data_IF_027994354087
#
_entry.id   IF_027994354087
#
_cell.length_a   1.000
_cell.length_b   1.000
_cell.length_c   1.000
_cell.angle_alpha   90.00
_cell.angle_beta   90.00
_cell.angle_gamma   90.00
#
_symmetry.space_group_name_H-M   'P 1'
#
loop_
_entity.id
_entity.type
_entity.pdbx_description
1 polymer ?
#
# COMPACT_ATOMS: atom_id res chain seq x y z
N UNK A 1 -13.33 -76.13 -32.10
CA UNK A 1 -12.91 -75.06 -30.35
C UNK A 1 -12.69 -73.78 -30.81
N UNK A 2 -14.00 -73.71 -29.88
CA UNK A 2 -13.76 -71.90 -29.92
C UNK A 2 -13.78 -71.20 -28.74
N UNK A 3 -12.85 -70.76 -28.48
CA UNK A 3 -12.08 -70.39 -26.60
C UNK A 3 -13.01 -68.70 -27.12
N UNK A 4 -13.67 -68.10 -25.80
CA UNK A 4 -14.41 -67.18 -25.55
C UNK A 4 -13.47 -66.73 -24.24
N UNK A 5 -13.14 -65.24 -25.22
CA UNK A 5 -11.93 -64.62 -24.48
C UNK A 5 -13.19 -63.74 -23.87
N UNK A 6 -13.94 -63.54 -22.54
CA UNK A 6 -14.26 -62.53 -21.59
C UNK A 6 -13.92 -61.45 -20.84
N UNK A 7 -14.32 -60.21 -21.72
CA UNK A 7 -13.71 -58.42 -21.01
C UNK A 7 -14.76 -58.37 -19.62
N UNK A 8 -13.94 -58.23 -18.92
CA UNK A 8 -14.73 -57.63 -17.80
C UNK A 8 -14.37 -56.38 -17.42
N UNK A 9 -15.22 -55.68 -17.85
CA UNK A 9 -15.20 -54.06 -17.45
C UNK A 9 -14.90 -53.48 -15.85
N UNK A 10 -14.15 -53.01 -15.84
CA UNK A 10 -13.96 -52.32 -14.58
C UNK A 10 -14.70 -51.33 -14.23
N UNK A 11 -15.58 -50.91 -13.84
CA UNK A 11 -16.24 -49.16 -13.67
C UNK A 11 -14.98 -48.39 -12.86
N UNK A 12 -14.27 -47.46 -13.49
CA UNK A 12 -13.09 -46.51 -12.83
C UNK A 12 -14.54 -45.74 -12.71
N UNK A 13 -14.80 -45.03 -11.05
CA UNK A 13 -15.33 -44.12 -10.00
C UNK A 13 -14.12 -42.91 -10.42
N UNK A 14 -14.71 -42.04 -10.95
CA UNK A 14 -14.08 -40.55 -11.17
C UNK A 14 -14.03 -40.08 -9.42
N UNK A 15 -12.78 -40.59 -8.91
CA UNK A 15 -12.52 -39.66 -7.52
C UNK A 15 -12.70 -38.04 -7.33
N UNK A 16 -13.64 -37.87 -7.31
CA UNK A 16 -13.46 -35.73 -7.51
C UNK A 16 -12.66 -35.66 -5.69
N UNK A 17 -11.36 -35.20 -6.43
CA UNK A 17 -10.51 -34.39 -5.31
C UNK A 17 -11.27 -32.84 -5.30
N UNK A 18 -11.95 -33.12 -4.07
CA UNK A 18 -12.21 -31.64 -3.30
C UNK A 18 -11.20 -30.96 -3.09
N UNK A 19 -10.62 -30.12 -3.84
CA UNK A 19 -9.82 -29.09 -3.44
C UNK A 19 -10.64 -27.85 -2.88
N UNK A 20 -10.63 -27.82 -1.48
CA UNK A 20 -11.00 -26.80 -0.50
C UNK A 20 -9.89 -26.18 -0.51
N UNK A 21 -10.72 -24.80 -1.37
CA UNK A 21 -9.83 -23.49 -1.52
C UNK A 21 -9.58 -22.86 0.04
N UNK A 22 -8.87 -23.27 0.72
CA UNK A 22 -8.68 -22.50 1.93
C UNK A 22 -8.51 -21.12 1.75
N UNK A 23 -9.47 -20.27 2.02
CA UNK A 23 -9.18 -18.81 1.94
C UNK A 23 -7.69 -18.60 2.42
N UNK A 24 -7.05 -17.94 2.33
CA UNK A 24 -5.59 -17.55 2.99
C UNK A 24 -6.33 -16.88 3.56
N UNK A 25 -6.19 -16.42 5.00
CA UNK A 25 -6.73 -15.32 6.00
C UNK A 25 -5.43 -14.21 4.70
N UNK A 26 -6.33 -13.43 5.52
CA UNK A 26 -5.68 -11.68 4.66
C UNK A 26 -5.68 -10.56 5.63
N UNK A 27 -4.83 -10.23 5.76
CA UNK A 27 -4.82 -8.61 6.87
C UNK A 27 -6.54 -8.61 6.75
N UNK A 28 -6.75 -8.16 8.34
CA UNK A 28 -7.71 -7.58 8.34
C UNK A 28 -7.77 -6.59 9.35
N UNK A 29 -7.96 -5.43 8.93
CA UNK A 29 -8.12 -4.14 9.46
C UNK A 29 -9.49 -3.69 10.19
N UNK A 30 -9.29 -3.69 11.73
CA UNK A 30 -10.48 -3.15 12.64
C UNK A 30 -10.90 -1.98 13.10
N UNK A 31 -12.00 -1.14 12.18
CA UNK A 31 -11.76 0.15 12.74
C UNK A 31 -12.63 0.31 13.68
N UNK A 32 -12.72 1.12 14.49
CA UNK A 32 -13.31 1.47 15.86
C UNK A 32 -13.81 3.27 15.20
N UNK A 33 -14.90 3.39 15.75
CA UNK A 33 -15.08 4.90 15.08
C UNK A 33 -15.44 5.77 16.77
N UNK A 34 -14.85 6.84 17.20
CA UNK A 34 -15.52 7.58 18.30
C UNK A 34 -16.22 8.56 18.10
N UNK A 35 -16.75 9.28 19.02
CA UNK A 35 -18.01 10.27 19.14
C UNK A 35 -17.75 11.05 17.86
N UNK A 36 -16.68 11.58 18.04
CA UNK A 36 -16.20 12.81 17.15
C UNK A 36 -16.66 12.79 15.64
N UNK A 37 -16.13 11.14 15.08
CA UNK A 37 -16.83 10.99 13.95
C UNK A 37 -18.30 10.61 13.84
N UNK A 38 -18.69 10.05 14.80
CA UNK A 38 -20.09 9.39 14.30
C UNK A 38 -21.18 9.95 14.51
N UNK A 39 -20.71 11.37 15.22
CA UNK A 39 -21.89 12.32 15.27
C UNK A 39 -21.79 13.21 14.50
N UNK A 40 -20.64 13.32 13.36
CA UNK A 40 -20.01 14.32 12.35
C UNK A 40 -21.48 14.58 11.44
N UNK A 41 -21.76 15.58 10.94
CA UNK A 41 -22.61 15.44 9.94
C UNK A 41 -22.59 14.61 8.95
N UNK A 42 -21.15 14.61 8.01
CA UNK A 42 -20.74 13.64 7.41
C UNK A 42 -20.22 12.38 7.75
N UNK A 43 -20.57 11.84 9.05
CA UNK A 43 -20.18 10.53 9.40
C UNK A 43 -20.15 9.33 8.22
N UNK A 44 -21.08 9.40 7.53
CA UNK A 44 -21.42 8.31 6.68
C UNK A 44 -20.68 8.44 5.56
N UNK A 45 -20.17 9.56 5.15
CA UNK A 45 -19.02 9.69 3.91
C UNK A 45 -17.66 9.62 4.75
N UNK A 46 -17.12 10.09 5.77
CA UNK A 46 -15.93 9.74 6.57
C UNK A 46 -15.58 8.52 6.60
N UNK A 47 -16.48 7.78 7.06
CA UNK A 47 -16.79 6.33 7.82
C UNK A 47 -16.10 5.26 6.30
N UNK A 48 -16.81 5.66 5.30
CA UNK A 48 -16.77 5.25 4.01
C UNK A 48 -15.90 5.38 3.46
N UNK A 49 -14.46 6.78 3.35
CA UNK A 49 -13.60 6.84 2.93
C UNK A 49 -12.50 6.00 3.71
N UNK A 50 -12.70 6.41 4.88
CA UNK A 50 -12.19 4.88 5.66
C UNK A 50 -11.62 3.59 5.61
N UNK A 51 -13.27 3.37 5.60
CA UNK A 51 -13.18 2.01 5.02
C UNK A 51 -12.55 1.31 3.50
N UNK A 52 -12.51 2.26 2.61
CA UNK A 52 -11.91 2.21 1.13
C UNK A 52 -10.67 2.08 1.29
N UNK A 53 -10.10 3.17 1.87
CA UNK A 53 -8.47 2.86 2.72
C UNK A 53 -8.28 0.96 3.40
N UNK A 54 -9.15 0.92 4.29
CA UNK A 54 -8.59 0.02 5.07
C UNK A 54 -9.00 -1.46 3.76
N UNK A 55 -9.97 -1.34 2.89
CA UNK A 55 -10.06 -2.37 2.02
C UNK A 55 -8.93 -2.48 0.79
N UNK A 56 -7.94 -1.90 0.70
CA UNK A 56 -6.87 -1.29 -0.25
C UNK A 56 -6.11 -2.07 0.76
N UNK A 57 -5.34 -2.08 1.79
CA UNK A 57 -4.84 -2.69 2.15
C UNK A 57 -5.07 -4.47 2.61
N UNK A 58 -6.11 -4.80 3.04
CA UNK A 58 -6.71 -6.09 3.24
C UNK A 58 -6.58 -6.70 1.89
N UNK A 59 -6.82 -5.86 1.09
CA UNK A 59 -7.04 -6.76 -0.93
C UNK A 59 -5.43 -6.72 -1.19
N UNK A 60 -4.15 -6.22 -0.57
CA UNK A 60 -2.95 -6.06 -1.10
C UNK A 60 -2.37 -7.24 -0.51
N UNK A 61 -2.41 -7.30 1.06
CA UNK A 61 -1.56 -8.05 2.07
C UNK A 61 -1.95 -9.38 2.18
N UNK A 62 -1.51 -10.62 2.16
CA UNK A 62 -1.91 -11.75 2.60
C UNK A 62 -1.35 -12.35 4.15
N UNK A 63 -0.97 -11.31 4.90
CA UNK A 63 -0.82 -11.37 6.51
C UNK A 63 -1.95 -11.95 7.03
N UNK A 64 -1.80 -13.14 7.67
CA UNK A 64 -2.94 -13.70 8.58
C UNK A 64 -3.28 -12.92 9.76
N UNK A 65 -3.01 -11.49 9.82
CA UNK A 65 -3.30 -10.85 10.86
C UNK A 65 -4.14 -9.56 11.44
N UNK A 66 -4.86 -9.64 12.33
CA UNK A 66 -5.73 -8.44 12.81
C UNK A 66 -5.43 -7.28 13.27
N UNK A 67 -5.45 -6.07 12.36
CA UNK A 67 -5.01 -4.86 12.91
C UNK A 67 -5.96 -3.99 13.46
N UNK A 68 -6.00 -3.27 14.80
CA UNK A 68 -7.17 -2.57 15.47
C UNK A 68 -6.91 -1.26 15.50
N UNK A 69 -7.75 -0.22 14.98
CA UNK A 69 -7.39 1.38 14.41
C UNK A 69 -8.52 2.32 15.52
N UNK A 70 -8.51 2.46 16.13
CA UNK A 70 -9.34 4.33 16.27
C UNK A 70 -9.02 5.19 15.62
N UNK A 71 -10.41 5.53 15.33
CA UNK A 71 -10.27 6.67 14.11
C UNK A 71 -11.24 7.68 14.76
N UNK A 72 -10.86 9.13 15.22
CA UNK A 72 -10.88 10.40 15.46
C UNK A 72 -10.66 11.62 15.02
N UNK A 73 -11.77 12.26 15.27
CA UNK A 73 -11.35 14.21 14.86
C UNK A 73 -10.37 14.71 15.68
N UNK A 74 -9.83 15.42 14.72
CA UNK A 74 -8.91 15.80 15.26
C UNK A 74 -9.21 17.89 15.36
N UNK A 75 -8.55 18.96 15.76
CA UNK A 75 -8.75 20.36 15.33
C UNK A 75 -7.22 20.84 15.30
N UNK A 76 -5.95 20.09 15.23
CA UNK A 76 -5.02 20.83 15.54
C UNK A 76 -4.36 21.20 14.31
N UNK A 77 -4.19 22.47 14.42
CA UNK A 77 -3.85 23.33 13.23
C UNK A 77 -2.27 22.94 12.72
N UNK A 78 -2.70 22.86 11.21
CA UNK A 78 -0.95 22.51 10.49
C UNK A 78 -1.05 20.81 10.28
N UNK A 79 -1.95 20.13 10.85
CA UNK A 79 -1.89 18.57 10.68
C UNK A 79 -3.09 18.20 9.82
N UNK A 80 -2.82 17.06 8.97
CA UNK A 80 -4.33 16.36 8.24
C UNK A 80 -4.46 15.31 8.96
N UNK A 81 -3.42 15.04 9.31
CA UNK A 81 -3.40 13.42 10.24
C UNK A 81 -2.62 13.49 11.63
N UNK A 82 -2.67 12.36 12.04
CA UNK A 82 -1.62 11.52 12.93
C UNK A 82 -1.97 10.71 13.90
N UNK A 83 -0.77 9.89 13.83
CA UNK A 83 -0.83 8.47 14.41
C UNK A 83 -0.15 8.17 15.92
N UNK A 84 -0.98 7.70 16.05
CA UNK A 84 -0.59 6.88 17.53
C UNK A 84 -0.37 5.42 17.28
N UNK A 85 0.90 4.88 17.84
CA UNK A 85 1.77 3.34 17.57
C UNK A 85 1.81 3.21 19.33
N UNK A 86 2.11 1.22 19.10
CA UNK A 86 2.98 1.18 20.15
C UNK A 86 4.11 0.27 19.64
N UNK A 87 5.60 -0.06 20.32
CA UNK A 87 6.47 -1.10 20.11
C UNK A 87 6.93 -1.41 21.04
N UNK A 88 7.84 -2.63 20.78
CA UNK A 88 8.65 -3.65 20.60
C UNK A 88 9.77 -3.05 20.72
N UNK A 89 10.58 -3.60 21.95
CA UNK A 89 12.30 -3.63 21.46
C UNK A 89 12.31 -5.15 21.34
N UNK A 90 12.78 -5.45 20.08
CA UNK A 90 13.89 -6.65 19.80
C UNK A 90 15.20 -6.50 19.14
N UNK A 91 15.69 -8.04 19.58
CA UNK A 91 16.93 -8.04 18.82
C UNK A 91 17.07 -8.10 16.70
N UNK A 92 18.54 -7.38 16.93
CA UNK A 92 17.85 -7.14 15.20
C UNK A 92 18.62 -8.42 14.55
N UNK A 93 18.86 -9.61 15.47
CA UNK A 93 18.66 -10.91 14.89
C UNK A 93 17.90 -11.53 15.07
N UNK A 94 16.75 -11.69 15.72
CA UNK A 94 15.74 -12.51 16.19
C UNK A 94 15.06 -11.73 14.51
N UNK A 95 14.80 -10.33 14.49
CA UNK A 95 13.90 -9.37 13.80
C UNK A 95 14.16 -10.06 11.99
N UNK A 96 15.55 -10.10 11.92
CA UNK A 96 16.27 -10.31 10.50
C UNK A 96 15.88 -11.98 10.40
N UNK A 97 15.73 -12.78 11.39
CA UNK A 97 15.21 -14.11 10.76
C UNK A 97 14.03 -14.60 10.97
N UNK A 98 12.99 -13.55 11.46
CA UNK A 98 11.90 -13.81 11.38
C UNK A 98 11.26 -13.16 9.93
N UNK A 99 11.67 -12.09 9.74
CA UNK A 99 11.60 -11.48 8.23
C UNK A 99 12.12 -11.98 7.27
N UNK A 100 13.32 -13.72 7.30
CA UNK A 100 13.37 -13.95 6.52
C UNK A 100 12.50 -15.22 6.49
N UNK A 101 12.29 -15.97 7.80
CA UNK A 101 10.81 -16.77 7.64
C UNK A 101 9.89 -16.26 6.78
N UNK A 102 9.45 -15.19 7.15
CA UNK A 102 8.66 -14.71 6.31
C UNK A 102 8.19 -14.15 4.87
N UNK A 103 9.37 -14.01 4.39
CA UNK A 103 9.79 -13.57 3.22
C UNK A 103 9.32 -14.54 1.87
N UNK A 104 8.38 -13.84 0.93
CA UNK A 104 7.65 -14.54 -0.26
C UNK A 104 7.68 -13.73 -1.30
N UNK A 105 8.52 -12.21 -1.59
CA UNK A 105 8.58 -11.56 -2.59
C UNK A 105 9.81 -11.32 -3.17
N UNK A 106 9.97 -11.11 -3.74
CA UNK A 106 11.10 -10.83 -4.95
C UNK A 106 12.13 -9.83 -4.15
N UNK A 107 10.77 -8.59 -3.40
CA UNK A 107 11.57 -7.20 -2.46
C UNK A 107 11.96 -7.86 -1.19
N UNK A 108 11.19 -9.05 -0.81
CA UNK A 108 12.03 -9.57 0.40
C UNK A 108 13.52 -9.88 0.11
N UNK A 109 13.43 -11.06 -1.15
CA UNK A 109 14.72 -11.02 -1.37
C UNK A 109 15.56 -10.10 -1.71
N UNK A 110 15.21 -9.34 -2.24
CA UNK A 110 16.31 -8.28 -2.64
C UNK A 110 16.76 -7.67 -0.77
N UNK A 111 15.91 -7.28 0.02
CA UNK A 111 15.98 -6.28 1.21
C UNK A 111 17.13 -7.27 2.21
N UNK A 112 16.72 -8.65 2.07
CA UNK A 112 17.23 -9.36 3.06
C UNK A 112 18.90 -9.91 2.32
N UNK A 113 18.92 -9.68 0.81
CA UNK A 113 20.49 -9.67 0.71
C UNK A 113 21.20 -8.49 1.27
N UNK A 114 21.08 -7.67 1.83
CA UNK A 114 21.34 -6.34 2.14
C UNK A 114 21.03 -6.23 3.40
N UNK A 115 20.40 -6.84 4.19
CA UNK A 115 20.44 -6.70 5.34
C UNK A 115 21.60 -7.47 5.81
N UNK A 116 22.31 -7.29 6.82
CA UNK A 116 23.63 -8.11 7.16
C UNK A 116 23.14 -8.91 8.42
N UNK A 117 24.11 -10.01 8.25
CA UNK A 117 24.08 -11.36 9.11
C UNK A 117 24.73 -10.70 10.00
N UNK A 118 24.00 -10.81 11.54
CA UNK A 118 24.53 -10.80 12.65
C UNK A 118 23.83 -10.27 14.05
N UNK A 119 24.71 -9.45 14.82
CA UNK A 119 23.71 -9.28 16.01
C UNK A 119 23.60 -7.54 15.75
N UNK A 120 24.21 -6.67 14.84
CA UNK A 120 24.06 -5.49 14.96
C UNK A 120 23.59 -4.96 14.19
N UNK A 121 22.71 -3.97 14.31
CA UNK A 121 21.91 -3.57 12.71
C UNK A 121 22.31 -2.68 12.13
N UNK A 122 22.39 -2.65 11.29
CA UNK A 122 23.56 -1.97 9.77
C UNK A 122 23.36 -0.26 10.14
N UNK A 123 22.59 0.65 10.84
CA UNK A 123 22.35 1.92 10.54
C UNK A 123 22.84 2.60 12.14
N UNK A 124 22.61 1.69 13.34
CA UNK A 124 23.45 2.46 14.44
C UNK A 124 24.71 1.26 15.39
N UNK A 125 24.59 0.61 14.73
CA UNK A 125 25.50 -0.65 15.16
C UNK A 125 25.01 -1.69 16.85
N UNK A 126 23.74 -1.10 17.02
CA UNK A 126 23.09 -1.88 17.87
C UNK A 126 22.66 -3.08 18.04
N UNK A 127 22.62 -4.02 18.84
CA UNK A 127 22.14 -4.74 18.75
C UNK A 127 20.06 -5.17 19.00
N UNK A 128 19.30 -3.41 19.04
CA UNK A 128 18.05 -3.68 19.07
C UNK A 128 17.72 -3.09 17.70
N UNK A 129 16.22 -3.35 17.36
CA UNK A 129 15.30 -2.79 16.72
C UNK A 129 13.97 -2.48 17.16
N UNK A 130 13.26 -1.53 17.30
CA UNK A 130 12.26 -1.18 17.59
C UNK A 130 11.02 -1.51 16.80
N UNK A 131 10.23 -2.27 16.67
CA UNK A 131 9.11 -2.81 15.75
C UNK A 131 7.16 -2.27 16.48
N UNK A 132 6.72 -2.03 16.05
CA UNK A 132 5.33 -1.59 16.26
C UNK A 132 4.47 -2.88 15.90
N UNK A 133 3.58 -3.01 16.74
CA UNK A 133 2.44 -4.08 17.21
C UNK A 133 1.91 -4.97 15.85
N UNK A 134 1.76 -4.24 15.22
CA UNK A 134 1.06 -4.73 13.83
C UNK A 134 2.23 -5.06 13.36
N UNK A 135 3.58 -4.84 12.85
CA UNK A 135 4.88 -5.20 11.93
C UNK A 135 5.44 -6.44 12.98
N UNK A 136 5.10 -6.60 14.16
CA UNK A 136 5.99 -7.90 14.90
C UNK A 136 4.67 -8.83 14.48
N UNK A 137 3.70 -8.30 14.65
CA UNK A 137 2.65 -9.76 14.21
C UNK A 137 2.60 -10.44 12.55
N UNK A 138 3.00 -9.53 11.65
CA UNK A 138 3.41 -9.51 10.39
C UNK A 138 4.23 -10.38 10.06
N UNK A 139 5.37 -9.95 10.56
CA UNK A 139 6.78 -11.06 10.53
C UNK A 139 6.53 -12.28 11.98
N UNK A 140 5.02 -12.59 12.35
CA UNK A 140 5.09 -13.67 13.00
C UNK A 140 5.54 -14.25 14.76
N UNK A 141 5.92 -12.73 14.82
CA UNK A 141 5.89 -12.42 16.32
C UNK A 141 4.93 -12.46 16.98
N UNK A 142 4.21 -12.91 18.69
CA UNK A 142 3.01 -12.35 19.05
C UNK A 142 3.17 -10.74 19.42
N UNK A 143 2.81 -10.26 19.33
CA UNK A 143 2.92 -8.56 20.19
C UNK A 143 1.73 -8.15 20.51
N UNK A 144 1.22 -7.72 21.99
CA UNK A 144 -0.18 -7.57 22.33
C UNK A 144 -0.07 -5.98 22.11
N UNK A 145 -1.34 -5.22 21.70
CA UNK A 145 -0.95 -4.00 21.62
C UNK A 145 -2.33 -2.89 22.70
N UNK A 146 -1.14 -3.65 24.10
CA UNK A 146 -1.99 -3.21 25.28
C UNK A 146 -1.12 -1.81 25.68
N UNK A 147 0.01 -1.37 24.86
CA UNK A 147 0.63 -0.34 25.45
C UNK A 147 -0.06 0.82 24.80
N UNK A 148 -1.28 1.29 24.05
CA UNK A 148 -2.66 2.17 23.86
C UNK A 148 -3.59 1.96 24.59
N UNK A 149 -4.17 3.26 24.52
CA UNK A 149 -5.49 3.00 25.12
C UNK A 149 -6.49 2.31 24.53
N UNK A 150 -7.67 1.43 25.43
CA UNK A 150 -8.37 1.12 24.63
C UNK A 150 -8.06 -0.55 23.68
N UNK A 151 -6.50 -0.72 23.60
CA UNK A 151 -5.54 -2.04 23.48
C UNK A 151 -5.80 -2.47 21.82
N UNK A 152 -5.78 -0.92 21.02
CA UNK A 152 -5.42 -0.14 19.70
C UNK A 152 -4.02 -0.63 19.76
N UNK A 153 -4.06 -1.25 18.40
CA UNK A 153 -2.74 -1.10 17.64
C UNK A 153 -2.26 0.34 17.34
N UNK A 154 -3.32 0.89 16.83
CA UNK A 154 -2.89 2.49 16.21
C UNK A 154 -4.29 3.41 16.60
N UNK A 155 -4.17 4.52 16.96
CA UNK A 155 -5.15 5.60 17.01
C UNK A 155 -4.93 6.76 15.94
N UNK A 156 -6.22 7.05 15.11
CA UNK A 156 -5.68 8.31 14.16
C UNK A 156 -6.49 8.83 14.16
N UNK A 157 -5.72 10.42 14.22
CA UNK A 157 -7.03 11.41 14.36
C UNK A 157 -6.64 12.40 12.64
N UNK A 158 -7.83 12.43 12.29
CA UNK A 158 -8.07 13.12 11.60
C UNK A 158 -8.89 14.51 11.45
N UNK A 159 -8.42 15.39 10.91
CA UNK A 159 -8.47 17.09 10.15
C UNK A 159 -9.96 17.19 9.46
N UNK A 160 -10.89 15.96 9.69
CA UNK A 160 -11.78 15.72 8.15
C UNK A 160 -12.87 17.41 8.10
N UNK A 161 -12.47 18.99 8.52
CA UNK A 161 -12.46 20.46 8.17
C UNK A 161 -11.57 20.61 7.08
N UNK A 162 -10.45 20.39 7.16
CA UNK A 162 -9.21 20.58 5.95
C UNK A 162 -9.16 19.98 4.89
N UNK A 163 -9.88 18.58 5.07
CA UNK A 163 -9.94 17.60 3.45
C UNK A 163 -11.16 17.54 2.64
N UNK A 164 -10.58 16.98 1.83
CA UNK A 164 -11.53 16.55 0.59
C UNK A 164 -12.37 15.15 1.35
N UNK A 165 -13.43 14.80 1.60
CA UNK A 165 -14.24 13.41 2.28
C UNK A 165 -14.39 12.57 1.12
N UNK A 166 -14.52 12.91 -0.05
CA UNK A 166 -14.44 12.27 -1.00
C UNK A 166 -13.69 12.50 -2.21
N UNK A 167 -13.18 11.96 -3.29
CA UNK A 167 -12.75 12.38 -4.27
C UNK A 167 -13.83 12.52 -5.37
N UNK A 168 -15.11 12.43 -5.85
CA UNK A 168 -16.07 12.78 -6.40
C UNK A 168 -16.16 14.19 -6.26
N UNK A 169 -15.52 15.19 -5.44
CA UNK A 169 -15.90 16.44 -5.82
C UNK A 169 -14.36 16.98 -4.82
N UNK A 170 -13.65 17.08 -5.57
CA UNK A 170 -11.86 18.23 -5.23
C UNK A 170 -12.06 19.43 -4.85
N UNK A 171 -12.24 20.14 -3.67
CA UNK A 171 -11.30 21.27 -4.00
C UNK A 171 -9.94 21.21 -3.89
N UNK A 172 -9.58 21.98 -4.23
CA UNK A 172 -8.05 22.18 -5.04
C UNK A 172 -7.32 23.16 -3.31
N UNK A 173 -7.68 23.75 -2.12
CA UNK A 173 -7.52 24.01 -1.37
C UNK A 173 -7.12 23.38 -0.16
N UNK A 174 -7.95 21.91 -0.14
CA UNK A 174 -8.02 20.98 0.83
C UNK A 174 -7.03 20.21 0.57
N UNK A 175 -6.60 18.72 1.40
CA UNK A 175 -5.94 18.11 1.50
C UNK A 175 -7.16 16.54 1.00
N UNK A 176 -6.23 15.18 0.53
CA UNK A 176 -7.22 14.31 0.29
C UNK A 176 -7.80 13.07 1.28
N UNK A 177 -8.67 13.34 1.99
CA UNK A 177 -9.25 12.65 3.09
C UNK A 177 -8.77 10.93 3.09
N UNK A 178 -8.47 10.44 1.54
CA UNK A 178 -8.35 9.12 1.52
C UNK A 178 -6.74 8.87 1.84
N UNK A 179 -6.35 9.43 0.89
CA UNK A 179 -4.41 9.28 0.86
C UNK A 179 -4.13 9.58 2.24
N UNK A 180 -4.53 10.66 3.23
CA UNK A 180 -4.39 11.07 4.68
C UNK A 180 -4.78 9.48 5.35
N UNK A 181 -5.84 9.15 5.14
CA UNK A 181 -5.91 7.70 5.78
C UNK A 181 -5.03 6.75 5.92
N UNK A 182 -4.82 6.85 4.20
CA UNK A 182 -3.51 5.69 3.72
C UNK A 182 -2.21 6.07 4.57
N UNK A 183 -1.93 7.20 4.53
CA UNK A 183 -1.39 7.67 5.16
C UNK A 183 -0.62 6.72 6.55
N UNK A 184 -1.38 7.46 7.47
CA UNK A 184 -1.76 7.40 8.98
C UNK A 184 -1.92 5.28 9.44
N UNK A 185 -2.61 4.73 8.36
CA UNK A 185 -2.92 3.11 8.82
C UNK A 185 -0.94 2.93 8.29
N UNK A 186 -0.47 3.26 7.16
CA UNK A 186 0.72 3.11 6.83
C UNK A 186 1.59 3.25 8.29
N UNK A 187 1.85 3.98 8.35
CA UNK A 187 2.08 4.56 10.20
C UNK A 187 2.26 3.36 10.73
N UNK A 188 0.64 2.90 11.28
CA UNK A 188 0.57 2.07 12.53
C UNK A 188 1.11 0.62 11.57
N UNK A 189 0.93 0.48 10.60
CA UNK A 189 1.45 -0.77 10.04
C UNK A 189 2.92 -1.00 10.13
N UNK A 190 3.85 0.20 10.06
CA UNK A 190 4.92 0.18 10.55
C UNK A 190 5.97 1.29 9.91
N UNK A 191 5.32 1.74 8.63
CA UNK A 191 6.61 2.99 8.45
C UNK A 191 6.31 3.86 9.55
N UNK A 192 7.51 4.88 9.50
CA UNK A 192 7.88 5.82 10.73
C UNK A 192 9.36 5.93 10.84
N UNK A 193 10.44 6.89 11.05
CA UNK A 193 11.86 6.84 11.50
C UNK A 193 12.01 7.48 12.94
N UNK A 194 12.66 6.40 13.58
CA UNK A 194 12.94 6.68 15.31
C UNK A 194 13.58 7.91 14.71
N UNK A 195 14.23 8.50 13.86
CA UNK A 195 15.51 9.95 13.66
C UNK A 195 14.24 11.01 14.39
N UNK A 196 13.02 10.82 14.23
CA UNK A 196 12.09 11.62 15.31
C UNK A 196 11.92 12.06 16.85
N UNK A 197 12.30 10.22 16.73
CA UNK A 197 12.43 9.95 18.43
C UNK A 197 13.33 10.74 19.26
N UNK A 198 14.59 11.59 18.42
CA UNK A 198 15.80 11.55 18.64
C UNK A 198 17.03 10.84 18.17
N UNK A 199 16.87 9.58 17.71
CA UNK A 199 17.67 8.61 17.08
C UNK A 199 18.04 7.64 17.92
N UNK A 200 18.96 6.61 18.37
CA UNK A 200 19.06 5.61 19.10
C UNK A 200 18.48 4.38 18.15
N UNK A 201 17.89 3.40 18.69
CA UNK A 201 17.58 2.08 17.86
C UNK A 201 16.32 2.52 17.08
N UNK A 202 16.64 1.60 15.48
CA UNK A 202 15.99 2.22 14.31
C UNK A 202 14.70 1.57 14.37
N UNK A 203 13.58 2.62 13.81
CA UNK A 203 12.67 1.50 13.52
C UNK A 203 12.77 0.14 11.93
N UNK A 204 11.89 -0.46 11.46
CA UNK A 204 12.26 -1.08 10.69
C UNK A 204 12.17 -0.75 9.12
N UNK A 205 11.85 0.69 9.09
CA UNK A 205 12.20 1.20 7.97
C UNK A 205 13.20 2.29 7.42
N UNK A 206 14.27 2.39 9.25
CA UNK A 206 15.09 3.23 9.22
C UNK A 206 16.35 2.30 8.84
N UNK A 207 16.55 0.72 8.67
CA UNK A 207 17.19 0.02 8.16
C UNK A 207 17.21 -0.06 6.21
N UNK A 208 16.61 0.47 5.77
CA UNK A 208 16.19 0.51 4.28
C UNK A 208 16.65 2.07 3.60
N UNK A 209 17.59 3.06 4.64
CA UNK A 209 17.84 4.40 4.54
C UNK A 209 18.89 4.62 3.72
N UNK A 210 19.07 4.76 3.11
CA UNK A 210 20.51 5.19 2.51
C UNK A 210 20.36 6.70 1.52
N UNK A 211 22.46 7.07 1.52
CA UNK A 211 22.50 8.24 0.99
C UNK A 211 22.28 8.21 -0.39
N UNK A 212 22.77 8.71 -1.18
CA UNK A 212 22.30 9.20 -3.03
C UNK A 212 23.75 8.19 -2.73
N UNK A 213 25.15 7.97 -2.44
CA UNK A 213 25.86 7.21 -2.78
C UNK A 213 25.91 5.66 -2.52
N UNK A 214 24.41 5.51 -2.09
CA UNK A 214 24.13 3.48 -1.45
C UNK A 214 24.91 3.39 -0.54
N UNK A 215 25.68 4.36 0.60
CA UNK A 215 25.37 4.17 1.67
C UNK A 215 24.43 4.04 3.19
N UNK A 216 24.46 3.41 4.17
CA UNK A 216 23.61 3.40 4.80
C UNK A 216 23.54 4.57 5.42
N UNK A 217 22.52 5.21 5.63
CA UNK A 217 22.28 6.49 6.85
C UNK A 217 21.93 7.04 7.82
N UNK A 218 21.40 7.45 8.84
CA UNK A 218 20.82 7.69 10.16
C UNK A 218 21.15 8.91 10.40
N UNK A 219 20.45 9.89 9.64
CA UNK A 219 21.03 11.33 10.15
C UNK A 219 20.09 12.35 9.01
N UNK A 220 19.43 13.31 10.14
CA UNK A 220 18.33 14.44 9.22
C UNK A 220 19.29 15.14 8.81
N UNK A 221 20.45 15.73 8.46
CA UNK A 221 21.76 16.37 8.18
C UNK A 221 22.57 15.81 7.35
N UNK A 222 23.24 16.49 6.35
CA UNK A 222 24.50 16.22 5.29
C UNK A 222 23.50 15.84 3.91
N UNK A 223 23.70 14.46 3.19
CA UNK A 223 23.41 13.84 2.16
C UNK A 223 22.00 13.65 2.52
N UNK A 224 21.20 13.60 1.11
CA UNK A 224 19.75 13.27 0.85
C UNK A 224 19.79 11.68 1.05
N UNK A 225 18.77 11.36 1.99
CA UNK A 225 18.42 9.86 2.42
C UNK A 225 17.04 9.36 1.68
N UNK A 226 17.68 8.43 1.43
CA UNK A 226 16.35 7.20 0.24
C UNK A 226 16.15 5.99 0.66
N UNK A 227 14.61 5.65 0.95
CA UNK A 227 14.33 4.47 0.68
C UNK A 227 14.90 3.71 -0.64
N UNK A 228 15.60 2.66 -0.39
CA UNK A 228 16.24 1.41 -0.74
C UNK A 228 16.29 0.61 -0.19
N UNK A 229 15.63 -1.04 -1.26
CA UNK A 229 16.17 -1.81 -0.47
C UNK A 229 17.50 -2.42 -0.80
N UNK A 230 18.57 -1.96 -1.51
CA UNK A 230 19.65 -2.62 -2.20
C UNK A 230 20.33 -1.55 -1.70
N UNK A 231 20.46 -0.04 -2.08
CA UNK A 231 21.70 1.29 -1.93
C UNK A 231 21.91 1.96 -3.30
N UNK A 232 20.75 1.06 -4.36
CA UNK A 232 22.01 1.09 -5.80
C UNK A 232 20.35 2.06 -6.32
N UNK A 233 19.00 1.46 -6.13
CA UNK A 233 17.66 1.70 -6.39
C UNK A 233 17.39 2.73 -5.55
N UNK A 234 17.21 4.03 -6.05
CA UNK A 234 16.69 5.10 -5.09
C UNK A 234 15.05 5.08 -5.33
N UNK A 235 14.06 4.23 -4.77
CA UNK A 235 12.95 4.58 -4.04
C UNK A 235 12.11 5.52 -4.28
N UNK A 236 12.10 6.29 -3.16
CA UNK A 236 11.46 7.18 -2.13
C UNK A 236 12.48 8.09 -2.10
N UNK A 237 12.72 9.54 -1.61
CA UNK A 237 13.51 10.64 -1.03
C UNK A 237 12.69 10.65 0.13
N UNK A 238 13.59 9.83 1.51
CA UNK A 238 13.27 10.89 2.69
C UNK A 238 13.44 12.46 3.36
N UNK A 239 12.13 12.88 3.88
CA UNK A 239 12.05 13.78 4.41
C UNK A 239 13.19 14.20 5.32
N UNK A 240 13.88 15.19 5.21
CA UNK A 240 14.85 15.91 6.37
C UNK A 240 14.57 16.88 7.30
N UNK A 241 13.64 17.82 6.37
CA UNK A 241 13.03 18.93 7.21
C UNK A 241 12.87 19.07 9.03
N UNK A 242 13.57 19.84 9.40
CA UNK A 242 12.84 19.23 11.17
C UNK A 242 11.77 20.13 11.57
N UNK A 243 11.09 19.26 12.18
CA UNK A 243 9.28 19.80 12.60
C UNK A 243 8.31 18.41 11.75
N UNK A 244 9.15 17.88 10.74
CA UNK A 244 7.91 16.92 9.99
C UNK A 244 8.60 15.53 9.88
N UNK A 245 8.25 14.61 10.08
CA UNK A 245 8.08 13.13 10.29
C UNK A 245 9.68 12.67 9.07
N UNK A 246 10.65 12.39 9.95
CA UNK A 246 11.84 12.08 8.97
C UNK A 246 11.21 10.07 8.20
N UNK A 247 10.65 9.77 8.81
CA UNK A 247 10.02 8.64 7.80
C UNK A 247 9.52 8.95 6.53
N UNK A 248 8.70 9.96 6.31
CA UNK A 248 7.81 10.50 5.14
C UNK A 248 8.69 10.58 4.10
N UNK A 249 7.90 10.78 2.79
CA UNK A 249 8.68 11.47 1.57
C UNK A 249 9.10 12.88 1.63
N UNK A 250 10.33 13.14 0.79
CA UNK A 250 10.20 14.53 0.67
C UNK A 250 9.70 15.63 -0.20
N UNK A 251 9.06 16.52 0.53
CA UNK A 251 8.24 17.51 -0.13
C UNK A 251 8.45 19.01 -0.74
N UNK A 252 9.65 18.87 -0.25
CA UNK A 252 10.41 20.29 -0.90
C UNK A 252 10.88 20.98 -2.08
N UNK A 253 10.59 21.01 -2.98
CA UNK A 253 10.03 21.54 -4.32
C UNK A 253 8.84 20.76 -5.24
N UNK A 254 9.63 20.84 -6.60
CA UNK A 254 8.54 20.01 -7.57
C UNK A 254 9.02 18.36 -7.55
N UNK A 255 7.99 17.92 -7.14
CA UNK A 255 7.63 16.42 -6.83
C UNK A 255 6.43 15.99 -7.02
N UNK A 256 5.69 14.51 -7.80
CA UNK A 256 4.92 13.87 -7.65
C UNK A 256 4.22 13.77 -6.19
N UNK A 257 2.84 14.24 -6.27
CA UNK A 257 2.70 13.76 -4.52
C UNK A 257 2.57 11.99 -4.38
N UNK A 258 2.95 11.25 -3.38
CA UNK A 258 2.59 10.41 -2.79
C UNK A 258 1.38 10.53 -1.36
N UNK A 259 1.52 9.14 -1.38
CA UNK A 259 0.59 9.31 0.21
C UNK A 259 1.48 9.20 1.59
N UNK A 260 2.75 8.73 1.26
CA UNK A 260 3.59 9.16 2.14
C UNK A 260 4.24 10.42 2.46
N UNK A 261 4.03 11.66 1.89
CA UNK A 261 4.43 12.88 1.20
C UNK A 261 4.10 13.54 3.05
N UNK A 262 5.32 14.04 3.90
CA UNK A 262 5.66 14.87 4.79
C UNK A 262 4.56 16.09 5.12
N UNK A 263 4.26 16.66 3.77
CA UNK A 263 3.42 17.69 3.40
C UNK A 263 2.31 17.10 2.05
N UNK A 264 1.52 17.16 2.43
CA UNK A 264 0.40 16.58 1.44
C UNK A 264 0.26 17.58 0.29
N UNK A 265 0.05 17.11 -1.11
CA UNK A 265 -0.16 18.24 -1.67
C UNK A 265 -1.78 18.71 -2.13
N UNK A 266 -2.55 19.78 -1.70
CA UNK A 266 -3.63 20.21 -1.74
C UNK A 266 -4.14 20.25 -3.09
N UNK A 267 -5.31 19.56 -3.39
CA UNK A 267 -6.45 18.93 -4.68
C UNK A 267 -5.75 17.38 -5.22
N UNK A 268 -4.38 16.94 -4.88
CA UNK A 268 -3.97 15.99 -5.47
C UNK A 268 -4.80 14.92 -4.73
N UNK A 269 -4.95 13.94 -5.31
CA UNK A 269 -5.43 12.15 -4.78
C UNK A 269 -4.17 11.15 -5.27
N UNK A 270 -3.49 11.25 -4.42
CA UNK A 270 -2.06 10.19 -4.90
C UNK A 270 -2.46 8.55 -4.09
N UNK A 271 -2.59 7.77 -4.61
CA UNK A 271 -2.52 6.49 -4.27
C UNK A 271 -1.30 5.67 -3.73
N UNK A 272 -1.39 4.24 -3.38
CA UNK A 272 -0.34 4.02 -2.27
C UNK A 272 0.63 2.86 -3.36
N UNK A 273 2.04 3.42 -3.31
CA UNK A 273 2.56 2.89 -4.19
C UNK A 273 4.02 2.70 -3.81
N UNK A 274 4.83 3.07 -3.66
CA UNK A 274 6.13 2.96 -2.78
C UNK A 274 5.95 2.57 -1.30
N UNK A 275 5.12 3.39 -0.32
CA UNK A 275 4.60 2.84 0.82
C UNK A 275 4.43 1.21 0.86
N UNK A 276 3.54 0.37 -0.57
CA UNK A 276 3.42 -0.92 -0.67
C UNK A 276 4.82 -1.74 -0.71
N UNK A 277 5.74 -1.70 -1.09
CA UNK A 277 7.65 -1.52 -1.48
C UNK A 277 7.68 -1.78 0.00
N UNK A 278 7.55 -0.53 0.59
CA UNK A 278 8.03 0.04 2.21
C UNK A 278 7.46 -1.54 3.00
N UNK A 279 6.31 -0.93 3.07
CA UNK A 279 5.53 -2.10 3.75
C UNK A 279 6.00 -3.68 3.54
N UNK A 280 6.21 -4.20 2.35
CA UNK A 280 6.90 -5.61 2.35
C UNK A 280 8.33 -5.52 2.28
N UNK A 281 8.95 -5.12 2.29
CA UNK A 281 10.78 -5.11 2.74
C UNK A 281 10.32 -5.15 4.68
N UNK A 282 9.70 -4.56 5.05
CA UNK A 282 9.66 -4.86 6.88
C UNK A 282 8.80 -5.94 6.85
N UNK A 283 8.21 -6.76 6.23
CA UNK A 283 7.90 -8.05 6.96
C UNK A 283 6.35 -8.25 6.25
N UNK A 284 5.46 -7.16 5.33
CA UNK A 284 4.12 -7.70 5.28
C UNK A 284 4.44 -8.25 3.71
N UNK A 285 3.25 -9.30 3.57
CA UNK A 285 3.25 -10.59 1.99
C UNK A 285 2.69 -10.16 1.05
N UNK A 286 3.05 -8.83 0.49
CA UNK A 286 2.76 -7.88 -0.94
C UNK A 286 2.29 -8.86 -1.76
N UNK A 287 0.82 -9.18 -2.17
CA UNK A 287 -0.12 -9.76 -3.02
C UNK A 287 0.25 -8.82 -4.83
N UNK A 288 0.69 -9.63 -5.71
CA UNK A 288 0.90 -9.04 -6.91
C UNK A 288 -0.45 -8.62 -6.94
N UNK A 289 -0.31 -7.41 -7.47
CA UNK A 289 -1.63 -6.37 -8.24
C UNK A 289 -2.21 -7.17 -9.05
N UNK A 290 -3.95 -7.24 -8.80
CA UNK A 290 -4.72 -7.58 -9.41
C UNK A 290 -4.93 -7.56 -10.65
N UNK A 291 -5.06 -8.08 -11.87
CA UNK A 291 -5.21 -7.57 -13.15
C UNK A 291 -6.24 -7.33 -13.68
N UNK A 292 -6.93 -6.54 -14.32
CA UNK A 292 -8.14 -6.27 -14.62
C UNK A 292 -8.37 -7.13 -15.94
N UNK A 293 -9.67 -7.99 -15.81
CA UNK A 293 -10.14 -8.52 -16.96
C UNK A 293 -11.15 -7.29 -17.70
N UNK A 294 -10.66 -7.17 -18.51
CA UNK A 294 -12.17 -6.12 -19.67
C UNK A 294 -13.42 -7.24 -20.02
N UNK A 295 -14.34 -7.56 -19.52
CA UNK A 295 -15.16 -8.32 -20.14
C UNK A 295 -16.34 -7.96 -20.53
N UNK A 296 -16.32 -6.65 -21.34
CA UNK A 296 -16.80 -5.75 -22.25
C UNK A 296 -16.59 -4.58 -22.69
N UNK A 297 -16.66 -4.52 -24.43
CA UNK A 297 -15.46 -3.29 -24.90
C UNK A 297 -16.89 -2.74 -25.94
N UNK A 298 -17.71 -1.73 -25.59
CA UNK A 298 -18.65 -1.26 -26.75
C UNK A 298 -18.17 0.12 -27.06
N UNK A 299 -18.95 0.91 -28.18
CA UNK A 299 -18.70 1.58 -28.86
C UNK A 299 -19.99 2.39 -28.44
N UNK A 300 -20.25 3.55 -28.32
CA UNK A 300 -20.88 4.37 -28.77
C UNK A 300 -21.25 5.81 -29.27
N UNK A 301 -21.46 6.03 -30.19
CA UNK A 301 -20.87 7.05 -31.37
C UNK A 301 -18.99 6.77 -31.34
N UNK A 302 -18.72 8.32 -30.96
CA UNK A 302 -17.26 8.04 -31.05
C UNK A 302 -16.57 7.65 -29.22
N UNK A 303 -17.26 7.74 -28.86
CA UNK A 303 -17.09 7.22 -27.16
C UNK A 303 -16.62 5.43 -27.15
N UNK A 304 -15.52 5.00 -26.28
CA UNK A 304 -15.29 4.11 -26.09
C UNK A 304 -15.41 3.61 -24.42
N UNK A 305 -16.54 2.34 -24.39
CA UNK A 305 -17.09 2.06 -22.77
C UNK A 305 -16.29 0.91 -22.65
N UNK A 306 -15.27 0.61 -21.80
CA UNK A 306 -14.99 -0.27 -21.14
C UNK A 306 -15.53 -0.80 -19.81
N UNK A 307 -16.07 -2.29 -19.81
CA UNK A 307 -16.40 -2.72 -18.78
C UNK A 307 -15.69 -4.13 -18.25
N UNK A 308 -15.38 -3.81 -16.84
CA UNK A 308 -14.71 -5.26 -16.37
C UNK A 308 -14.69 -5.18 -15.34
N UNK A 309 -13.69 -5.93 -14.35
CA UNK A 309 -14.17 -7.06 -12.96
C UNK A 309 -12.29 -6.98 -12.93
N UNK A 310 -11.86 -7.68 -11.73
CA UNK A 310 -10.63 -7.86 -10.88
C UNK A 310 -9.98 -6.38 -11.31
N UNK A 311 -10.16 -5.50 -11.25
CA UNK A 311 -9.59 -4.02 -10.74
C UNK A 311 -9.45 -4.06 -9.11
N UNK A 312 -8.31 -3.57 -8.91
CA UNK A 312 -8.06 -3.18 -7.22
C UNK A 312 -8.75 -2.27 -6.80
N UNK A 313 -9.33 -2.81 -5.78
CA UNK A 313 -10.51 -1.80 -5.10
C UNK A 313 -9.73 -0.44 -4.69
N UNK A 314 -10.18 0.59 -5.05
CA UNK A 314 -9.82 1.54 -4.31
C UNK A 314 -8.17 2.32 -5.46
N UNK A 315 -8.03 1.37 -6.72
CA UNK A 315 -6.99 2.07 -7.41
C UNK A 315 -7.35 2.61 -7.94
N UNK A 316 -7.11 3.71 -9.18
CA UNK A 316 -6.58 4.52 -10.04
C UNK A 316 -6.17 3.74 -11.16
N UNK A 317 -6.89 3.36 -12.13
CA UNK A 317 -6.21 2.98 -13.98
C UNK A 317 -6.43 4.25 -14.67
N UNK A 318 -5.21 4.19 -15.39
CA UNK A 318 -5.06 5.18 -16.49
C UNK A 318 -5.49 4.28 -18.12
N UNK A 319 -6.28 5.29 -18.92
CA UNK A 319 -6.38 3.97 -20.14
C UNK A 319 -5.46 5.24 -20.77
N UNK A 320 -4.72 4.01 -20.92
CA UNK A 320 -3.22 4.58 -22.56
C UNK A 320 -4.00 4.19 -24.14
N UNK A 321 -3.27 4.95 -24.96
CA UNK A 321 -3.71 4.88 -25.83
C UNK A 321 -2.48 5.37 -26.73
N UNK A 322 -2.71 4.20 -28.25
CA UNK A 322 -1.52 4.18 -29.56
C UNK A 322 -2.08 3.79 -30.48
N UNK A 323 -1.57 4.63 -31.28
CA UNK A 323 -1.72 3.93 -32.87
C UNK A 323 -0.39 2.95 -33.69
N UNK A 324 -0.20 2.66 -32.48
CA UNK A 324 1.47 1.46 -32.71
C UNK A 324 1.32 1.09 -31.79
N UNK A 325 0.49 -0.68 -31.48
CA UNK A 325 1.02 -1.90 -30.51
C UNK A 325 2.53 -1.97 -30.01
N UNK A 326 3.30 -2.04 -31.00
CA UNK A 326 4.89 -2.03 -30.66
C UNK A 326 5.15 -1.06 -29.75
N UNK A 327 5.20 -0.26 -29.85
CA UNK A 327 5.48 1.05 -28.72
C UNK A 327 5.38 0.60 -27.65
N UNK A 328 6.81 1.07 -26.20
CA UNK A 328 6.40 0.58 -25.19
C UNK A 328 5.17 1.67 -24.62
N UNK A 329 4.22 0.78 -23.26
CA UNK A 329 3.77 1.58 -22.82
C UNK A 329 3.59 2.61 -22.25
N UNK A 330 5.04 2.75 -21.52
CA UNK A 330 5.40 4.39 -20.95
C UNK A 330 5.84 5.35 -22.44
N UNK A 331 5.41 5.44 -23.38
CA UNK A 331 4.76 6.07 -24.18
C UNK A 331 3.73 6.32 -24.76
N UNK A 332 2.76 5.67 -24.17
CA UNK A 332 1.66 5.78 -25.03
C UNK A 332 1.28 7.16 -24.05
N UNK A 333 -0.18 7.68 -24.63
CA UNK A 333 -1.14 8.77 -24.37
C UNK A 333 -2.03 8.52 -23.27
N UNK A 334 -2.21 8.79 -21.77
CA UNK A 334 -3.12 8.74 -21.23
C UNK A 334 -4.18 9.74 -21.67
N UNK A 335 -5.78 8.96 -21.61
CA UNK A 335 -6.78 9.48 -22.31
C UNK A 335 -8.08 9.33 -21.53
N UNK A 336 -7.60 8.88 -20.37
CA UNK A 336 -8.69 8.50 -19.06
C UNK A 336 -7.79 8.11 -17.88
N UNK A 337 -8.73 8.88 -17.08
CA UNK A 337 -8.52 8.30 -15.78
C UNK A 337 -9.83 7.73 -15.37
N UNK A 338 -9.89 6.35 -14.39
CA UNK A 338 -10.95 5.92 -13.40
C UNK A 338 -10.50 5.23 -12.25
N UNK A 339 -11.52 6.08 -11.38
CA UNK A 339 -11.19 5.31 -9.89
C UNK A 339 -12.01 4.01 -9.61
N UNK A 340 -11.32 2.71 -9.60
CA UNK A 340 -12.06 1.62 -9.21
C UNK A 340 -13.28 1.26 -7.75
N UNK A 341 -13.93 1.42 -7.46
CA UNK A 341 -14.74 0.71 -5.98
C UNK A 341 -14.41 -0.16 -5.73
N UNK A 342 -14.81 -0.61 -4.25
CA UNK A 342 -14.66 -1.41 -3.48
C UNK A 342 -14.47 -3.20 -4.13
N UNK A 343 -15.75 -3.06 -4.67
CA UNK A 343 -16.06 -4.40 -5.49
C UNK A 343 -15.04 -4.84 -6.29
N UNK A 344 -13.90 -4.30 -6.45
CA UNK A 344 -12.84 -4.72 -8.80
C UNK A 344 -13.53 -3.79 -9.50
N UNK A 345 -14.83 -3.87 -9.59
CA UNK A 345 -15.53 -3.87 -10.71
C UNK A 345 -15.56 -2.34 -11.81
N UNK A 346 -15.08 -2.05 -12.82
CA UNK A 346 -15.16 -1.01 -13.38
C UNK A 346 -15.84 -0.66 -14.63
N UNK A 347 -16.27 0.17 -14.90
CA UNK A 347 -17.06 0.93 -16.04
C UNK A 347 -16.48 2.45 -16.46
N UNK A 348 -15.22 2.58 -17.54
CA UNK A 348 -14.67 3.68 -17.82
C UNK A 348 -15.29 3.65 -19.31
N UNK A 349 -15.25 5.39 -19.59
CA UNK A 349 -15.53 6.39 -20.67
C UNK A 349 -14.38 6.70 -21.54
N UNK A 350 -14.10 6.79 -22.18
CA UNK A 350 -12.88 6.92 -22.92
C UNK A 350 -13.53 8.25 -24.37
N UNK A 351 -13.68 9.35 -24.37
CA UNK A 351 -14.13 10.58 -25.02
C UNK A 351 -13.36 9.77 -26.29
N UNK A 352 -14.04 10.62 -26.91
CA UNK A 352 -13.07 10.38 -28.80
C UNK A 352 -12.42 9.68 -28.85
N UNK A 353 -12.65 8.37 -28.31
CA UNK A 353 -11.74 7.09 -28.87
C UNK A 353 -12.30 6.71 -30.00
N UNK A 354 -12.48 6.95 -30.96
CA UNK A 354 -12.86 7.31 -32.72
C UNK A 354 -12.49 8.30 -33.32
N UNK A 355 -11.19 8.15 -34.01
CA UNK A 355 -10.66 9.18 -34.99
C UNK A 355 -10.70 9.21 -36.46
N UNK A 356 -11.79 9.23 -37.63
CA UNK A 356 -11.72 8.77 -38.59
C UNK A 356 -10.52 9.07 -39.61
N UNK A 357 -9.89 9.65 -38.74
CA UNK A 357 -8.50 10.17 -39.82
C UNK A 357 -7.35 8.70 -39.27
N UNK A 358 -7.46 7.99 -38.29
CA UNK A 358 -6.59 6.98 -37.87
C UNK A 358 -7.25 5.54 -38.40
N UNK A 359 -6.59 5.30 -38.70
CA UNK A 359 -7.04 3.31 -39.40
C UNK A 359 -6.83 2.27 -38.15
N UNK A 360 -6.28 2.67 -37.12
CA UNK A 360 -6.34 2.01 -36.08
C UNK A 360 -5.80 2.46 -34.90
N UNK A 361 -6.18 2.26 -33.48
CA UNK A 361 -5.81 2.67 -32.59
C UNK A 361 -6.14 1.38 -31.50
N UNK A 362 -4.94 1.61 -30.51
CA UNK A 362 -4.94 0.48 -28.89
C UNK A 362 -5.07 1.36 -27.59
N UNK A 363 -5.54 0.15 -26.74
CA UNK A 363 -5.97 1.23 -25.23
C UNK A 363 -5.33 -0.46 -24.87
N UNK A 364 -4.96 0.06 -23.48
CA UNK A 364 -4.73 -0.49 -22.38
C UNK A 364 -5.03 0.20 -21.20
N UNK A 365 -4.55 -0.86 -19.74
CA UNK A 365 -4.96 -0.22 -18.95
C UNK A 365 -3.67 -0.41 -18.23
N UNK A 366 -3.57 0.92 -17.39
CA UNK A 366 -2.46 0.89 -16.21
C UNK A 366 -2.88 1.50 -15.09
N UNK A 367 -2.71 0.38 -13.75
CA UNK A 367 -2.70 0.61 -12.75
C UNK A 367 -1.57 2.00 -12.25
N UNK A 368 -2.10 2.94 -11.83
CA UNK A 368 -1.64 4.42 -11.47
C UNK A 368 -0.68 4.24 -9.98
#
# INVERSE_FOLDING_TARGET
MKTISKFVFGRLLPVAILITAMSAQALVIVPTFDSSITSDPNAATIESTINTAIQFYETRFSDPITVTILFQEITTSGLYGHSSWWYYNISYSTYRADLQADATTANDTLALAHLPTGSANPVTGSNTVRVKTANLRAIGINGDNSGLAGGHDGIIGLHTSQLNLSRASINPGKGDLLATVEHEIDEVLGLSSWLDGGGGDPLPEDLFRYSSTGARTYTTSGDDAYFSLDGVTLIARFNQTAGSDYGDWWTAGAHTPQVQDANATNGSTPDPKNELIALDAIGYNLLPAPRPGISRITLNGTQLVLKGTNGLAGGTYLVLTSTNAATPLNQWTAVATNFVGTNGNFTITVPNAVNSTEAKRFFALELQ
#
